data_IF_697633518430
#
_entry.id   IF_697633518430
#
_cell.length_a   1.000
_cell.length_b   1.000
_cell.length_c   1.000
_cell.angle_alpha   90.00
_cell.angle_beta   90.00
_cell.angle_gamma   90.00
#
_symmetry.space_group_name_H-M   'P 1'
#
loop_
_entity.id
_entity.type
_entity.pdbx_description
1 polymer ?
#
# COMPACT_ATOMS: atom_id res chain seq x y z
N UNK A 1 -10.28 2.40 18.26
CA UNK A 1 -11.52 3.11 17.44
C UNK A 1 -12.25 1.09 16.55
N UNK A 2 -13.00 1.27 16.92
CA UNK A 2 -13.60 0.04 16.20
C UNK A 2 -13.97 0.31 15.11
N UNK A 3 -14.35 -1.05 14.35
CA UNK A 3 -15.16 -1.50 13.02
C UNK A 3 -16.38 -0.45 12.93
N UNK A 4 -17.10 0.45 12.16
CA UNK A 4 -17.87 0.74 11.64
C UNK A 4 -18.65 -0.72 10.41
N UNK A 5 -19.47 -0.63 10.30
CA UNK A 5 -19.79 -2.09 9.67
C UNK A 5 -21.68 -1.63 8.73
N UNK A 6 -21.98 -2.02 8.12
CA UNK A 6 -23.10 -1.66 6.94
C UNK A 6 -23.78 -2.66 6.28
N UNK A 7 -24.90 -2.58 5.66
CA UNK A 7 -25.01 -3.29 4.33
C UNK A 7 -24.68 -2.59 3.21
N UNK A 8 -24.83 -3.23 2.37
CA UNK A 8 -24.33 -2.43 0.79
C UNK A 8 -25.63 -1.34 0.33
N UNK A 9 -26.60 -1.60 0.50
CA UNK A 9 -27.92 -0.62 0.72
C UNK A 9 -27.42 0.84 1.19
N UNK A 10 -26.54 0.64 2.46
CA UNK A 10 -26.40 1.92 3.27
C UNK A 10 -25.02 2.14 3.06
N UNK A 11 -24.32 1.97 1.72
CA UNK A 11 -23.24 2.76 1.24
C UNK A 11 -23.73 4.11 0.42
N UNK A 12 -25.00 4.26 0.07
CA UNK A 12 -25.37 5.28 -0.69
C UNK A 12 -25.50 5.10 -2.02
N UNK A 13 -25.70 3.90 -2.67
CA UNK A 13 -25.65 3.68 -4.30
C UNK A 13 -23.58 3.49 -4.49
N UNK A 14 -22.74 4.53 -4.39
CA UNK A 14 -21.36 4.31 -3.99
C UNK A 14 -21.08 2.79 -4.50
N UNK A 15 -20.66 2.81 -5.94
CA UNK A 15 -20.20 1.57 -6.85
C UNK A 15 -18.59 1.04 -5.85
N UNK A 16 -18.05 1.81 -5.01
CA UNK A 16 -16.43 1.55 -4.71
C UNK A 16 -16.16 2.05 -3.41
N UNK A 17 -15.77 1.44 -2.25
CA UNK A 17 -15.32 1.66 -1.32
C UNK A 17 -14.40 3.19 -1.03
N UNK A 18 -14.25 3.37 -1.94
CA UNK A 18 -13.23 4.76 -2.53
C UNK A 18 -14.22 5.70 -2.56
N UNK A 19 -15.21 5.61 -3.39
CA UNK A 19 -16.30 6.67 -3.47
C UNK A 19 -17.13 7.07 -2.58
N UNK A 20 -17.17 5.87 -1.71
CA UNK A 20 -17.56 6.27 -0.63
C UNK A 20 -17.57 7.04 0.40
N UNK A 21 -16.19 6.80 0.82
CA UNK A 21 -14.74 6.98 1.54
C UNK A 21 -14.76 8.63 1.29
N UNK A 22 -14.73 8.39 0.00
CA UNK A 22 -14.35 10.13 -0.66
C UNK A 22 -15.72 10.90 -0.28
N UNK A 23 -16.52 10.84 0.17
CA UNK A 23 -17.86 11.15 0.43
C UNK A 23 -17.95 11.12 1.71
N UNK A 24 -18.00 10.11 2.76
CA UNK A 24 -17.87 10.27 3.72
C UNK A 24 -17.17 11.34 4.43
N UNK A 25 -15.70 11.73 3.76
CA UNK A 25 -14.89 12.27 4.92
C UNK A 25 -14.26 13.59 3.41
N UNK A 26 -15.61 14.03 3.13
CA UNK A 26 -16.15 15.53 2.29
C UNK A 26 -17.29 15.62 2.90
N UNK A 27 -17.08 16.88 3.53
CA UNK A 27 -18.49 17.40 4.31
C UNK A 27 -18.14 18.85 5.31
N UNK A 28 -19.28 19.44 5.12
CA UNK A 28 -18.78 20.47 6.03
C UNK A 28 -20.70 20.47 7.00
N UNK A 29 -20.14 21.01 8.70
CA UNK A 29 -21.36 20.76 9.35
C UNK A 29 -21.22 22.64 10.05
N UNK A 30 -22.29 22.94 10.57
CA UNK A 30 -22.18 24.18 11.24
C UNK A 30 -21.77 23.71 12.83
N UNK A 31 -21.25 25.04 13.21
CA UNK A 31 -20.12 24.97 14.49
C UNK A 31 -20.84 26.63 14.58
N UNK A 32 -20.28 26.79 16.48
CA UNK A 32 -20.81 27.52 16.84
C UNK A 32 -19.88 28.71 16.50
N UNK A 33 -20.35 29.73 15.93
CA UNK A 33 -19.75 30.86 14.98
C UNK A 33 -18.99 30.57 13.45
N UNK A 34 -19.32 29.70 13.36
CA UNK A 34 -19.15 29.28 11.45
C UNK A 34 -20.01 27.90 11.41
N UNK A 35 -18.95 27.47 10.10
CA UNK A 35 -18.92 26.38 9.71
C UNK A 35 -17.68 25.84 9.54
N UNK A 36 -17.36 24.31 10.17
CA UNK A 36 -15.94 23.20 9.72
C UNK A 36 -16.40 22.04 9.13
N UNK A 37 -15.57 21.38 8.62
CA UNK A 37 -15.44 20.16 8.16
C UNK A 37 -14.11 19.66 7.73
N UNK A 38 -14.21 18.59 6.25
CA UNK A 38 -13.06 18.03 5.88
C UNK A 38 -13.41 18.44 4.40
N UNK A 39 -12.44 18.42 3.48
CA UNK A 39 -12.33 17.91 2.22
C UNK A 39 -11.15 17.11 1.51
N UNK A 40 -11.90 16.52 1.34
CA UNK A 40 -10.25 15.33 0.41
C UNK A 40 -9.86 15.74 -0.99
N UNK A 41 -9.04 15.98 -0.48
CA UNK A 41 -7.59 16.57 -2.00
C UNK A 41 -7.64 15.50 -2.98
N UNK A 42 -7.07 14.00 -2.09
CA UNK A 42 -6.70 12.79 -3.38
C UNK A 42 -7.29 12.41 -2.63
N UNK A 43 -7.23 10.94 -2.98
CA UNK A 43 -7.46 9.42 -2.35
C UNK A 43 -7.32 8.14 -3.56
N UNK A 44 -7.03 7.05 -3.43
CA UNK A 44 -6.74 5.76 -3.58
C UNK A 44 -6.76 4.67 -2.99
N UNK A 45 -7.66 3.67 -3.36
CA UNK A 45 -7.66 2.56 -2.66
C UNK A 45 -7.08 0.96 -3.05
N UNK A 46 -5.98 0.65 -2.99
CA UNK A 46 -5.23 0.15 -3.71
C UNK A 46 -6.26 -1.56 -3.46
N UNK A 47 -6.09 -1.68 -4.09
CA UNK A 47 -6.63 -3.70 -4.50
C UNK A 47 -7.92 -3.79 -3.48
N UNK A 48 -8.75 -2.22 -3.04
CA UNK A 48 -9.90 -2.36 -2.69
C UNK A 48 -9.62 -2.22 -1.24
N UNK A 49 -8.64 -2.41 -0.26
CA UNK A 49 -8.33 -3.32 0.91
C UNK A 49 -8.24 -1.93 1.70
N UNK A 50 -7.08 -1.27 1.57
CA UNK A 50 -6.94 0.27 2.65
C UNK A 50 -7.10 1.19 1.46
N UNK A 51 -7.79 2.28 2.20
CA UNK A 51 -8.33 3.53 1.82
C UNK A 51 -7.04 4.37 2.22
N UNK A 52 -6.58 5.46 1.44
CA UNK A 52 -5.91 6.33 1.98
C UNK A 52 -6.47 7.55 1.49
N UNK A 53 -6.26 9.05 1.88
CA UNK A 53 -6.62 10.08 1.74
C UNK A 53 -6.00 11.21 2.54
N UNK A 54 -5.70 12.30 1.47
CA UNK A 54 -4.88 13.73 1.55
C UNK A 54 -6.47 14.50 2.35
N UNK A 55 -6.76 14.71 3.35
CA UNK A 55 -7.99 15.35 3.61
C UNK A 55 -7.38 16.98 4.37
N UNK A 56 -8.01 17.84 3.58
CA UNK A 56 -8.07 19.36 4.55
C UNK A 56 -8.99 19.38 5.04
N UNK A 57 -8.80 20.01 6.26
CA UNK A 57 -9.26 20.76 7.32
C UNK A 57 -10.13 21.65 6.45
N UNK A 58 -11.41 22.18 6.82
CA UNK A 58 -12.44 23.25 6.25
C UNK A 58 -12.91 24.13 7.47
N UNK A 59 -12.65 25.16 7.78
CA UNK A 59 -13.31 26.35 8.78
C UNK A 59 -13.47 27.13 8.06
N UNK A 60 -14.41 27.67 7.64
CA UNK A 60 -15.17 28.78 7.21
C UNK A 60 -15.44 28.65 5.60
N UNK A 61 -15.31 27.99 4.83
CA UNK A 61 -14.99 27.64 3.81
C UNK A 61 -13.29 27.63 3.01
N UNK A 62 -12.51 27.88 4.68
CA UNK A 62 -11.21 28.36 4.35
C UNK A 62 -10.30 27.37 4.38
N UNK A 63 -9.16 27.13 3.83
CA UNK A 63 -8.44 25.86 3.97
C UNK A 63 -7.30 25.42 4.31
N UNK A 64 -7.34 24.86 5.68
CA UNK A 64 -6.39 24.86 6.70
C UNK A 64 -5.13 23.89 6.30
N UNK A 65 -5.19 22.68 7.23
CA UNK A 65 -4.08 21.69 7.73
C UNK A 65 -4.41 20.48 6.57
N UNK A 66 -3.44 19.88 5.84
CA UNK A 66 -4.10 18.65 5.29
C UNK A 66 -3.28 17.40 5.72
N UNK A 67 -3.78 15.95 6.83
CA UNK A 67 -3.20 14.88 6.99
C UNK A 67 -4.30 14.37 6.27
N UNK A 68 -3.40 12.92 6.81
CA UNK A 68 -3.68 11.85 6.01
C UNK A 68 -5.04 10.91 6.78
N UNK A 69 -5.98 10.46 6.17
CA UNK A 69 -6.80 9.30 6.80
C UNK A 69 -6.41 7.89 5.92
N UNK A 70 -6.86 6.78 6.80
CA UNK A 70 -6.27 5.95 6.28
C UNK A 70 -7.43 4.82 6.76
N UNK A 71 -8.45 4.00 5.89
CA UNK A 71 -9.27 2.96 6.60
C UNK A 71 -9.04 1.72 5.87
N UNK A 72 -8.90 0.70 7.14
CA UNK A 72 -8.96 -0.43 6.40
C UNK A 72 -10.40 -1.31 5.85
N UNK A 73 -10.72 -2.07 4.92
CA UNK A 73 -11.79 -2.20 4.23
C UNK A 73 -11.97 -3.46 4.57
N UNK A 74 -13.57 -3.83 5.06
CA UNK A 74 -13.50 -5.00 4.78
C UNK A 74 -15.11 -5.16 4.08
N UNK A 75 -14.90 -6.05 3.33
CA UNK A 75 -15.73 -7.45 2.50
C UNK A 75 -16.24 -8.30 2.47
N UNK A 76 -17.46 -8.43 3.41
CA UNK A 76 -18.65 -9.60 3.43
C UNK A 76 -19.41 -9.58 2.99
N UNK A 77 -19.45 -10.17 1.74
CA UNK A 77 -20.53 -10.13 0.51
C UNK A 77 -21.56 -11.78 1.19
N UNK A 78 -20.80 -12.53 1.98
CA UNK A 78 -21.69 -13.21 2.85
C UNK A 78 -22.15 -13.44 3.89
N UNK A 79 -22.47 -12.18 4.57
CA UNK A 79 -22.67 -11.80 5.77
C UNK A 79 -23.97 -12.07 6.33
N UNK A 80 -23.90 -13.03 7.22
CA UNK A 80 -25.32 -13.29 7.83
C UNK A 80 -25.70 -12.49 8.57
N UNK A 81 -25.72 -11.46 9.02
CA UNK A 81 -26.13 -9.82 9.39
C UNK A 81 -26.60 -9.09 8.79
N UNK A 82 -26.26 -9.82 7.84
CA UNK A 82 -26.30 -8.06 6.81
C UNK A 82 -25.10 -7.17 6.38
N UNK A 83 -24.55 -7.26 7.65
CA UNK A 83 -23.29 -6.38 7.44
C UNK A 83 -22.06 -7.08 5.87
N UNK A 84 -22.33 -6.30 4.76
CA UNK A 84 -21.19 -6.76 4.14
C UNK A 84 -20.23 -5.61 3.47
N UNK A 85 -20.42 -4.40 4.29
CA UNK A 85 -19.01 -3.61 3.87
C UNK A 85 -18.95 -2.98 5.62
N UNK A 86 -17.22 -2.95 5.68
CA UNK A 86 -16.80 -2.46 6.72
C UNK A 86 -16.24 -1.53 6.44
N UNK A 87 -15.33 -0.63 7.95
CA UNK A 87 -14.42 0.24 7.15
C UNK A 87 -14.31 0.67 9.00
N UNK A 88 -12.51 0.83 9.25
CA UNK A 88 -11.91 1.18 10.47
C UNK A 88 -10.93 2.59 9.83
N UNK A 89 -11.59 3.71 10.12
CA UNK A 89 -10.62 4.99 9.96
C UNK A 89 -9.62 5.07 11.06
N UNK A 90 -8.43 5.82 10.84
CA UNK A 90 -6.80 6.00 11.13
C UNK A 90 -6.42 7.06 10.78
N UNK A 91 -6.08 8.19 11.86
CA UNK A 91 -5.14 9.74 10.88
C UNK A 91 -3.69 8.61 10.99
N UNK A 92 -2.97 9.50 10.23
CA UNK A 92 -1.46 8.98 10.44
C UNK A 92 -0.70 9.05 11.80
N UNK A 93 -1.36 10.12 12.81
CA UNK A 93 -0.93 10.30 14.04
C UNK A 93 -1.05 8.87 14.72
N UNK A 94 -2.13 8.26 14.54
CA UNK A 94 -2.12 7.12 15.17
C UNK A 94 -1.40 5.74 14.76
N UNK A 95 -0.24 6.19 14.17
CA UNK A 95 0.27 4.99 13.40
C UNK A 95 -0.11 3.54 12.90
N UNK A 96 -0.88 3.81 11.82
CA UNK A 96 -1.32 2.74 10.93
C UNK A 96 -0.35 2.37 10.45
N UNK A 97 -0.35 0.47 10.54
CA UNK A 97 0.34 -0.53 10.25
C UNK A 97 0.66 -0.49 8.62
N UNK A 98 -0.33 -0.20 7.55
CA UNK A 98 -0.88 0.27 6.48
C UNK A 98 0.32 0.99 5.84
N UNK A 99 0.89 0.66 5.41
CA UNK A 99 2.11 1.47 4.54
C UNK A 99 2.12 2.19 3.22
N UNK A 100 0.81 1.34 2.33
CA UNK A 100 1.18 1.11 0.61
C UNK A 100 0.61 2.54 0.41
N UNK A 101 0.62 3.93 1.02
CA UNK A 101 0.31 5.25 0.86
C UNK A 101 1.05 5.38 -0.47
N UNK A 102 0.34 5.84 -1.90
CA UNK A 102 0.80 6.67 -3.02
C UNK A 102 1.49 7.56 -3.01
N UNK A 103 2.91 7.91 -3.47
CA UNK A 103 3.20 9.43 -3.72
C UNK A 103 2.80 10.48 -3.41
N UNK A 104 1.55 10.62 -4.42
CA UNK A 104 0.57 11.75 -4.93
C UNK A 104 -0.35 12.23 -3.75
N UNK A 105 -0.66 11.42 -2.77
CA UNK A 105 -1.03 11.45 -1.44
C UNK A 105 0.03 11.94 -0.53
N UNK A 106 1.20 11.45 -0.66
CA UNK A 106 1.87 11.99 0.89
C UNK A 106 2.45 13.05 0.27
N UNK A 107 2.18 13.57 -1.25
CA UNK A 107 2.88 15.05 -1.52
C UNK A 107 1.89 16.32 -1.34
N UNK A 108 0.62 15.57 -0.61
CA UNK A 108 -0.43 16.95 -0.61
C UNK A 108 -0.27 17.29 1.73
N UNK A 109 0.55 15.94 1.64
CA UNK A 109 0.10 16.53 3.43
C UNK A 109 1.22 17.54 3.85
N UNK A 110 0.36 18.83 4.93
CA UNK A 110 1.28 19.54 6.00
C UNK A 110 2.58 18.86 6.31
N UNK A 111 3.34 19.30 6.47
CA UNK A 111 4.59 19.50 7.43
C UNK A 111 4.31 19.04 8.84
N UNK A 112 4.33 18.42 10.25
CA UNK A 112 4.18 17.97 11.11
C UNK A 112 4.80 17.55 12.19
N UNK A 113 4.78 17.72 13.41
CA UNK A 113 5.63 17.41 14.67
C UNK A 113 5.53 16.28 15.20
N UNK A 114 4.41 15.02 14.73
CA UNK A 114 3.85 14.35 15.43
C UNK A 114 4.78 12.66 14.79
N UNK A 115 5.02 12.54 16.00
CA UNK A 115 5.63 10.98 15.85
C UNK A 115 5.85 10.29 14.89
N UNK A 116 4.57 9.92 15.12
CA UNK A 116 3.76 8.57 14.68
C UNK A 116 3.01 8.93 13.35
N UNK A 117 3.12 10.36 12.81
CA UNK A 117 3.09 10.64 11.72
C UNK A 117 4.15 10.71 10.91
N UNK A 118 5.00 11.19 11.36
CA UNK A 118 6.36 11.39 10.11
C UNK A 118 6.88 9.64 10.20
N UNK A 119 6.55 8.73 11.42
CA UNK A 119 7.25 7.44 11.00
C UNK A 119 5.98 6.83 10.00
N UNK A 120 4.97 6.88 9.97
CA UNK A 120 4.05 6.32 8.80
C UNK A 120 4.35 6.70 7.54
N UNK A 121 4.75 8.12 7.51
CA UNK A 121 5.47 8.46 6.17
C UNK A 121 6.60 7.98 5.63
N UNK A 122 7.59 7.84 6.50
CA UNK A 122 8.94 7.59 5.98
C UNK A 122 8.28 5.57 5.89
N UNK A 123 7.53 5.35 6.75
CA UNK A 123 7.44 3.71 6.02
C UNK A 123 6.73 3.71 4.76
N UNK A 124 5.97 4.57 4.59
CA UNK A 124 5.30 4.77 2.84
C UNK A 124 6.29 5.18 1.79
N UNK A 125 7.23 6.12 2.38
CA UNK A 125 8.16 6.61 1.74
C UNK A 125 9.08 4.97 1.26
N UNK A 126 9.78 4.84 2.32
CA UNK A 126 10.52 3.23 2.35
C UNK A 126 9.50 2.11 1.08
N UNK A 127 8.43 2.09 1.28
CA UNK A 127 7.77 1.26 0.74
C UNK A 127 7.85 1.12 -0.69
N UNK A 128 7.45 2.42 -1.35
CA UNK A 128 6.82 3.00 -2.32
C UNK A 128 8.48 2.88 -3.28
N UNK A 129 9.85 3.44 -2.48
CA UNK A 129 10.74 3.27 -3.26
C UNK A 129 11.39 1.69 -3.29
N UNK A 130 11.11 0.48 -2.52
CA UNK A 130 10.91 -0.69 -2.77
C UNK A 130 10.41 -1.23 -3.65
N UNK A 131 9.19 -0.88 -3.90
CA UNK A 131 7.98 -1.38 -5.39
C UNK A 131 8.87 -0.72 -6.53
N UNK A 132 9.19 0.46 -6.67
CA UNK A 132 9.85 0.65 -7.76
C UNK A 132 11.09 0.23 -8.28
N UNK A 133 11.43 0.15 -7.62
CA UNK A 133 13.04 -1.00 -8.04
C UNK A 133 12.32 -1.44 -9.41
N UNK A 134 13.77 -1.84 -10.06
CA UNK A 134 13.80 -2.20 -11.39
C UNK A 134 14.35 -3.74 -11.48
N UNK A 135 13.73 -4.80 -12.16
CA UNK A 135 14.08 -5.96 -11.88
C UNK A 135 14.51 -6.34 -13.48
N UNK A 136 15.62 -7.12 -14.21
CA UNK A 136 15.16 -7.66 -15.55
C UNK A 136 14.88 -8.92 -15.72
N UNK A 137 14.63 -9.74 -16.78
CA UNK A 137 14.65 -10.75 -16.92
C UNK A 137 16.29 -11.59 -16.68
N UNK A 138 16.17 -12.41 -16.65
CA UNK A 138 17.78 -12.99 -16.15
C UNK A 138 18.70 -12.36 -15.26
N UNK A 139 18.12 -11.33 -14.22
CA UNK A 139 18.67 -11.16 -12.72
C UNK A 139 18.99 -11.86 -11.70
N UNK A 140 20.36 -11.81 -11.25
CA UNK A 140 20.07 -12.92 -9.88
C UNK A 140 20.08 -12.12 -8.88
N UNK A 141 18.71 -12.13 -8.33
CA UNK A 141 18.41 -11.93 -6.91
C UNK A 141 18.68 -12.62 -5.80
N UNK A 142 19.39 -11.60 -4.28
CA UNK A 142 19.17 -12.47 -3.04
C UNK A 142 18.64 -11.56 -2.09
N UNK A 143 17.74 -12.36 -1.42
CA UNK A 143 16.87 -11.96 -0.27
C UNK A 143 17.63 -11.78 0.46
N UNK A 144 17.38 -11.03 1.44
CA UNK A 144 17.93 -10.55 2.77
C UNK A 144 17.34 -11.56 3.96
N UNK A 145 16.51 -12.57 4.22
CA UNK A 145 16.17 -13.30 4.65
C UNK A 145 15.69 -14.37 3.62
N UNK A 146 16.25 -15.77 3.76
CA UNK A 146 15.94 -17.05 3.13
C UNK A 146 14.56 -17.29 3.10
N UNK A 147 13.83 -17.66 1.98
CA UNK A 147 12.70 -18.32 2.22
C UNK A 147 12.36 -20.20 2.11
N UNK A 148 11.32 -20.15 2.84
CA UNK A 148 10.92 -22.07 2.37
C UNK A 148 9.79 -21.68 1.85
N UNK A 149 9.63 -22.92 0.87
CA UNK A 149 8.24 -23.17 0.20
C UNK A 149 7.69 -24.57 0.45
N UNK A 150 6.93 -24.81 -0.02
CA UNK A 150 5.79 -25.77 0.09
C UNK A 150 6.36 -27.32 -0.06
N UNK A 151 7.30 -27.39 -1.14
CA UNK A 151 7.59 -28.50 -1.51
C UNK A 151 9.41 -28.54 -0.48
N UNK A 152 9.36 -27.98 0.75
CA UNK A 152 10.58 -27.99 1.81
C UNK A 152 11.91 -27.03 1.00
N UNK A 153 12.00 -26.92 -0.11
CA UNK A 153 12.90 -25.78 -0.16
C UNK A 153 13.13 -24.81 0.13
N UNK A 154 14.69 -24.42 0.61
CA UNK A 154 15.16 -23.09 1.52
C UNK A 154 16.09 -22.60 0.52
N UNK A 155 15.48 -21.11 0.19
CA UNK A 155 16.50 -20.89 -1.18
C UNK A 155 16.25 -19.22 -0.54
N UNK A 156 17.56 -18.93 -0.68
CA UNK A 156 18.09 -17.20 -0.78
C UNK A 156 18.19 -16.44 -1.83
N UNK A 157 18.65 -16.84 -2.74
CA UNK A 157 18.94 -16.71 -4.18
C UNK A 157 18.82 -17.03 -5.34
N UNK A 158 18.08 -16.67 -6.11
CA UNK A 158 17.14 -16.43 -7.63
C UNK A 158 17.52 -15.80 -8.39
N UNK A 159 17.23 -16.79 -9.50
CA UNK A 159 17.21 -15.88 -11.47
C UNK A 159 15.76 -15.61 -11.63
N UNK A 160 15.82 -14.29 -11.90
CA UNK A 160 14.53 -13.91 -12.30
C UNK A 160 14.10 -14.65 -14.09
N UNK A 161 13.02 -15.33 -13.85
CA UNK A 161 12.31 -15.27 -14.82
C UNK A 161 10.84 -14.75 -15.31
N UNK A 162 11.25 -13.60 -16.44
CA UNK A 162 10.07 -13.08 -16.80
C UNK A 162 9.48 -13.67 -18.36
N UNK A 163 7.84 -13.66 -18.23
CA UNK A 163 7.16 -13.68 -19.29
C UNK A 163 5.34 -13.05 -19.08
N UNK A 164 6.35 -11.87 -20.62
CA UNK A 164 5.23 -11.04 -20.02
C UNK A 164 5.11 -10.36 -18.72
N UNK A 165 4.19 -9.62 -17.97
CA UNK A 165 3.69 -9.36 -16.76
C UNK A 165 4.17 -10.40 -15.69
N UNK A 166 4.36 -11.83 -15.76
CA UNK A 166 4.63 -12.79 -15.08
C UNK A 166 6.12 -12.66 -14.71
N UNK A 167 6.24 -12.75 -13.47
CA UNK A 167 7.75 -13.23 -12.55
C UNK A 167 7.56 -14.30 -12.13
N UNK A 168 8.40 -15.40 -12.48
CA UNK A 168 8.95 -16.52 -11.96
C UNK A 168 10.30 -16.53 -11.58
N UNK A 169 10.56 -17.26 -10.57
CA UNK A 169 11.94 -17.40 -9.63
C UNK A 169 12.35 -18.71 -9.78
N UNK A 170 13.79 -18.69 -10.08
CA UNK A 170 14.13 -20.24 -10.77
C UNK A 170 15.66 -20.31 -10.21
N UNK A 171 15.96 -21.39 -9.09
CA UNK A 171 16.81 -21.39 -8.44
C UNK A 171 17.94 -22.05 -9.06
N UNK A 172 19.07 -20.72 -8.58
CA UNK A 172 20.35 -21.01 -9.00
C UNK A 172 20.98 -22.43 -9.20
N UNK A 173 21.02 -23.33 -8.42
CA UNK A 173 21.55 -24.49 -8.68
C UNK A 173 20.65 -26.03 -8.65
N UNK A 174 19.61 -25.39 -8.41
CA UNK A 174 18.67 -26.74 -8.99
C UNK A 174 17.45 -26.27 -10.63
N UNK A 175 16.60 -26.98 -11.05
CA UNK A 175 15.52 -26.70 -11.72
C UNK A 175 13.97 -26.66 -10.96
N UNK A 176 14.06 -26.08 -9.58
CA UNK A 176 12.99 -25.32 -9.23
C UNK A 176 13.01 -24.16 -9.63
N UNK A 177 11.37 -23.89 -9.85
CA UNK A 177 10.91 -22.56 -9.85
C UNK A 177 9.91 -22.34 -8.98
N UNK A 178 10.05 -21.07 -8.20
CA UNK A 178 9.10 -20.64 -7.31
C UNK A 178 8.28 -19.49 -7.59
N UNK A 179 7.39 -18.67 -6.57
CA UNK A 179 6.82 -17.46 -6.79
C UNK A 179 6.96 -17.04 -5.35
N UNK A 180 7.20 -15.77 -5.48
CA UNK A 180 7.56 -15.37 -4.21
C UNK A 180 6.57 -14.19 -3.99
N UNK A 181 5.39 -13.94 -3.31
CA UNK A 181 4.07 -13.80 -3.34
C UNK A 181 4.61 -11.67 -2.85
N UNK A 182 4.59 -10.92 -3.36
CA UNK A 182 5.34 -9.37 -3.47
C UNK A 182 6.33 -9.30 -3.00
N UNK A 183 7.05 -9.97 -4.53
CA UNK A 183 8.14 -9.75 -4.32
C UNK A 183 9.35 -8.41 -4.05
N UNK A 184 8.36 -7.56 -5.08
CA UNK A 184 8.78 -6.40 -5.19
C UNK A 184 8.65 -5.24 -3.67
N UNK A 185 7.73 -6.12 -2.75
CA UNK A 185 7.96 -5.58 -0.96
C UNK A 185 8.82 -6.34 -0.69
N UNK A 186 9.40 -7.27 -0.74
CA UNK A 186 10.36 -7.22 0.05
C UNK A 186 11.49 -7.24 -0.60
N UNK A 187 12.28 -7.48 1.05
CA UNK A 187 14.39 -6.59 0.71
C UNK A 187 14.96 -7.89 0.30
N UNK A 188 15.78 -6.55 -1.17
CA UNK A 188 16.41 -7.80 -1.76
C UNK A 188 17.23 -6.91 -2.93
N UNK A 189 18.47 -8.06 -3.03
CA UNK A 189 19.38 -6.90 -3.85
C UNK A 189 19.80 -7.46 -5.38
N UNK A 190 20.44 -7.01 -6.33
CA UNK A 190 20.78 -7.91 -7.75
C UNK A 190 21.84 -8.41 -7.11
N UNK A 191 22.82 -9.43 -7.19
CA UNK A 191 23.94 -10.42 -7.06
C UNK A 191 24.88 -9.80 -8.44
N UNK A 192 25.25 -9.00 -8.18
CA UNK A 192 26.40 -8.69 -9.89
C UNK A 192 27.06 -10.24 -9.91
N UNK A 193 26.62 -10.49 -11.62
CA UNK A 193 27.19 -11.69 -11.74
C UNK A 193 28.30 -10.91 -13.07
N UNK A 194 29.58 -11.77 -12.06
CA UNK A 194 31.07 -11.65 -12.80
C UNK A 194 30.89 -13.04 -13.98
N UNK A 195 31.07 -11.77 -15.15
CA UNK A 195 30.73 -12.44 -16.88
C UNK A 195 32.19 -12.86 -16.62
N UNK A 196 32.85 -14.05 -15.78
CA UNK A 196 33.75 -14.10 -16.46
C UNK A 196 33.90 -14.15 -18.24
N UNK A 197 34.61 -13.38 -18.65
CA UNK A 197 35.22 -13.33 -20.15
C UNK A 197 36.31 -14.59 -20.12
N UNK A 198 36.02 -15.41 -21.05
CA UNK A 198 36.88 -16.70 -21.62
C UNK A 198 37.83 -15.72 -22.19
N UNK A 199 38.90 -15.32 -21.61
CA UNK A 199 39.97 -14.71 -22.40
C UNK A 199 40.47 -16.45 -23.28
N UNK A 200 39.83 -15.96 -24.84
CA UNK A 200 40.46 -17.63 -25.78
C UNK A 200 42.22 -16.74 -25.90
N UNK A 201 42.72 -17.68 -25.53
CA UNK A 201 44.42 -17.94 -25.57
C UNK A 201 44.81 -18.29 -26.85
N UNK A 202 44.84 -17.12 -28.43
CA UNK A 202 44.53 -18.07 -29.70
C UNK A 202 46.02 -18.46 -29.67
#
# INVERSE_FOLDING_TARGET
MGWLTMPFTSMGGHASAKAYLDDQFTYSREVDGGTAGLRVLASSCPQNRTYYAAAQVMTNGAGGEVFAIICKILWNPGSKTGEQFGYKDMTESMGPCEDGCPQHILDLLTPTDEEHALDWRRRCAENLKRRSRKIADGDRIRLEQPVTFSDGHVGQEFIVEKRGRRITLRDPEGHGRYRISRLMERRWQVVPTTKIHKTIFA
#
